data_IF_667235893061
#
_entry.id   IF_667235893061
#
_cell.length_a   1.000
_cell.length_b   1.000
_cell.length_c   1.000
_cell.angle_alpha   90.00
_cell.angle_beta   90.00
_cell.angle_gamma   90.00
#
_symmetry.space_group_name_H-M   'P 1'
#
loop_
_entity.id
_entity.type
_entity.pdbx_description
1 polymer ?
#
# COMPACT_ATOMS: atom_id res chain seq x y z
N UNK A 1 -7.33 -0.23 -8.04
CA UNK A 1 -6.72 -1.64 -8.52
C UNK A 1 -7.78 -2.50 -8.29
N UNK A 2 -7.62 -3.86 -8.69
CA UNK A 2 -8.56 -5.20 -8.56
C UNK A 2 -7.78 -6.50 -8.68
N UNK A 3 -8.10 -7.47 -7.54
CA UNK A 3 -7.16 -8.78 -7.76
C UNK A 3 -8.54 -9.69 -7.75
N UNK A 4 -8.17 -10.84 -8.64
CA UNK A 4 -8.56 -12.38 -8.29
C UNK A 4 -7.97 -13.11 -7.24
N UNK A 5 -8.55 -13.35 -6.51
CA UNK A 5 -8.06 -14.58 -5.37
C UNK A 5 -9.56 -15.35 -5.43
N UNK A 6 -8.92 -16.54 -5.62
CA UNK A 6 -9.87 -17.83 -5.33
C UNK A 6 -11.28 -18.04 -6.11
N UNK A 7 -11.32 -17.68 -7.22
CA UNK A 7 -12.38 -16.95 -8.21
C UNK A 7 -12.91 -15.79 -7.67
N UNK A 8 -12.72 -14.88 -6.60
CA UNK A 8 -13.71 -13.79 -6.34
C UNK A 8 -12.49 -12.68 -6.71
N UNK A 9 -13.43 -11.63 -7.21
CA UNK A 9 -12.68 -10.69 -7.24
C UNK A 9 -13.01 -10.00 -6.18
N UNK A 10 -11.71 -8.83 -5.55
CA UNK A 10 -11.05 -7.85 -4.53
C UNK A 10 -11.14 -6.51 -5.45
N UNK A 11 -11.59 -5.23 -4.75
CA UNK A 11 -11.47 -4.20 -4.81
C UNK A 11 -10.09 -3.75 -4.12
N UNK A 12 -9.47 -2.66 -4.15
CA UNK A 12 -8.41 -1.90 -3.39
C UNK A 12 -8.70 -0.88 -4.03
N UNK A 13 -8.58 0.58 -3.42
CA UNK A 13 -8.85 1.67 -3.01
C UNK A 13 -8.19 2.83 -2.30
N UNK A 14 -6.45 3.04 -3.30
CA UNK A 14 -5.87 4.16 -3.10
C UNK A 14 -6.39 5.08 -2.68
N UNK A 15 -7.36 5.45 -1.78
CA UNK A 15 -8.02 6.85 -1.82
C UNK A 15 -8.05 7.48 -0.46
N UNK A 16 -8.18 8.74 0.10
CA UNK A 16 -8.36 9.24 1.40
C UNK A 16 -8.57 8.44 2.46
N UNK A 17 -9.42 7.50 2.28
CA UNK A 17 -9.63 6.68 3.87
C UNK A 17 -7.97 5.92 4.06
N UNK A 18 -7.82 5.51 2.75
CA UNK A 18 -6.02 4.29 2.71
C UNK A 18 -5.39 4.80 3.93
N UNK A 19 -5.39 6.48 3.15
CA UNK A 19 -3.90 7.68 3.60
C UNK A 19 -4.24 7.66 5.41
N UNK A 20 -5.78 8.13 5.74
CA UNK A 20 -6.17 8.05 6.92
C UNK A 20 -6.00 7.10 7.50
N UNK A 21 -6.28 5.51 7.57
CA UNK A 21 -6.19 4.73 8.49
C UNK A 21 -4.17 4.53 8.14
N UNK A 22 -3.52 4.51 7.51
CA UNK A 22 -1.82 4.53 7.26
C UNK A 22 -1.58 5.56 8.45
N UNK A 23 -1.95 6.65 8.71
CA UNK A 23 -1.90 7.71 9.37
C UNK A 23 -2.29 7.50 11.13
N UNK A 24 -3.24 6.80 10.94
CA UNK A 24 -3.76 6.42 12.44
C UNK A 24 -2.87 5.50 13.17
N UNK A 25 -2.34 4.72 12.19
CA UNK A 25 -1.36 3.02 12.87
C UNK A 25 0.55 4.06 12.68
N UNK A 26 0.32 5.18 12.83
CA UNK A 26 2.09 5.49 12.42
C UNK A 26 1.85 6.96 12.63
N UNK A 27 0.52 7.64 13.68
CA UNK A 27 0.76 8.87 14.17
C UNK A 27 1.98 8.44 15.80
N UNK A 28 3.13 9.72 15.42
CA UNK A 28 3.98 9.94 16.82
C UNK A 28 3.46 11.58 17.11
N UNK A 29 3.19 11.42 18.08
CA UNK A 29 3.03 12.30 19.29
C UNK A 29 4.29 12.62 20.07
N UNK A 30 5.38 13.58 19.53
CA UNK A 30 6.20 14.17 20.11
C UNK A 30 6.24 15.56 20.72
N UNK A 31 6.66 16.13 22.03
CA UNK A 31 6.32 17.54 22.42
C UNK A 31 5.03 17.98 22.55
N UNK A 32 3.43 17.29 22.27
CA UNK A 32 2.35 17.91 21.61
C UNK A 32 2.19 18.04 19.97
N UNK A 33 3.13 17.72 19.22
CA UNK A 33 3.07 17.79 17.50
C UNK A 33 2.85 16.40 17.49
N UNK A 34 1.95 16.24 16.54
CA UNK A 34 1.09 14.68 16.03
C UNK A 34 1.99 14.90 14.80
N UNK A 35 2.69 13.88 13.93
CA UNK A 35 3.01 13.49 12.93
C UNK A 35 2.46 12.61 11.94
N UNK A 36 1.61 13.11 11.15
CA UNK A 36 1.25 11.99 10.10
C UNK A 36 2.12 11.56 9.02
N UNK A 37 2.61 10.39 9.45
CA UNK A 37 3.51 9.83 8.42
C UNK A 37 3.23 8.62 7.79
N UNK A 38 2.42 8.10 7.45
CA UNK A 38 1.84 7.04 7.43
C UNK A 38 1.76 6.47 5.89
N UNK A 39 2.06 7.49 5.20
CA UNK A 39 2.06 6.81 3.41
C UNK A 39 3.71 7.25 3.36
N UNK A 40 4.06 8.55 4.15
CA UNK A 40 5.77 8.32 3.95
C UNK A 40 6.72 6.87 4.14
N UNK A 41 6.02 6.42 5.85
CA UNK A 41 6.98 5.19 5.93
C UNK A 41 6.24 3.94 5.29
N UNK A 42 5.42 3.95 4.52
CA UNK A 42 4.41 2.71 4.08
C UNK A 42 5.34 2.99 2.50
N UNK A 43 5.55 4.22 2.31
CA UNK A 43 6.40 3.91 0.78
C UNK A 43 8.07 3.65 1.00
N UNK A 44 8.59 3.81 2.28
CA UNK A 44 9.58 3.82 2.80
C UNK A 44 9.89 2.09 2.81
N UNK A 45 9.27 1.94 3.50
CA UNK A 45 9.63 0.37 3.00
C UNK A 45 9.24 -0.50 2.21
N UNK A 46 7.70 0.03 1.39
CA UNK A 46 7.64 -0.84 0.61
C UNK A 46 8.88 -0.63 -0.89
N UNK A 47 9.35 0.35 -1.10
CA UNK A 47 10.57 0.77 -2.11
C UNK A 47 11.44 -0.44 -1.45
N UNK A 48 11.71 -0.64 -0.34
CA UNK A 48 12.99 -1.56 0.36
C UNK A 48 12.39 -2.66 0.16
N UNK A 49 11.51 -3.04 -0.58
CA UNK A 49 10.98 -4.33 -0.64
C UNK A 49 10.22 -5.71 0.71
N UNK A 50 9.70 -4.35 1.77
CA UNK A 50 8.92 -5.39 2.85
C UNK A 50 7.87 -5.76 2.32
N UNK A 51 7.73 -7.23 2.80
CA UNK A 51 6.30 -7.62 2.69
C UNK A 51 5.38 -7.29 3.40
N UNK A 52 5.54 -7.27 4.54
CA UNK A 52 4.75 -6.84 5.74
C UNK A 52 3.88 -5.95 5.18
N UNK A 53 4.54 -4.58 4.62
CA UNK A 53 3.94 -3.27 4.45
C UNK A 53 3.40 -3.59 3.19
N UNK A 54 3.57 -4.42 2.67
CA UNK A 54 2.74 -4.85 0.87
C UNK A 54 1.22 -4.96 1.85
N UNK A 55 1.18 -5.87 2.23
CA UNK A 55 0.25 -7.16 2.62
C UNK A 55 -0.39 -5.59 3.39
N UNK A 56 -0.30 -5.39 4.47
CA UNK A 56 -0.64 -4.29 5.22
C UNK A 56 -1.43 -2.98 4.15
N UNK A 57 -0.76 -2.51 3.15
CA UNK A 57 -1.29 -1.92 2.64
C UNK A 57 -2.47 -1.90 1.85
N UNK A 58 -2.35 -3.41 0.98
CA UNK A 58 -4.05 -4.02 0.50
C UNK A 58 -4.98 -4.27 1.36
N UNK A 59 -4.73 -4.63 2.63
CA UNK A 59 -5.29 -4.93 3.72
C UNK A 59 -6.50 -3.74 4.05
N UNK A 60 -5.19 -2.95 3.80
CA UNK A 60 -5.91 -1.02 4.57
C UNK A 60 -6.56 -0.63 3.28
N UNK A 61 -6.34 -0.94 2.06
CA UNK A 61 -7.26 -0.57 0.66
C UNK A 61 -8.07 -1.53 0.22
N UNK A 62 -8.08 -2.43 0.77
CA UNK A 62 -9.30 -2.95 1.06
C UNK A 62 -10.73 -2.82 1.88
N UNK A 63 -10.19 -2.53 2.95
CA UNK A 63 -10.59 -2.50 4.43
C UNK A 63 -12.17 -2.04 4.42
N UNK A 64 -12.73 -1.16 3.63
CA UNK A 64 -14.17 -0.91 3.24
C UNK A 64 -14.45 -1.48 2.05
N UNK A 65 -14.20 -2.08 1.46
CA UNK A 65 -14.74 -3.02 0.36
C UNK A 65 -15.35 -4.87 0.86
N UNK A 66 -16.18 -4.73 -0.09
CA UNK A 66 -16.43 -6.55 -0.39
C UNK A 66 -16.41 -6.93 -1.64
N UNK A 67 -15.77 -8.18 -1.51
CA UNK A 67 -15.56 -9.11 0.14
C UNK A 67 -13.99 -8.51 0.69
N UNK A 68 -14.25 -8.52 1.89
CA UNK A 68 -12.75 -8.70 2.92
C UNK A 68 -11.59 -9.38 1.63
N UNK A 69 -10.50 -8.81 1.42
CA UNK A 69 -9.69 -9.93 1.60
C UNK A 69 -8.80 -10.16 3.24
N UNK A 70 -8.46 -11.72 2.88
CA UNK A 70 -8.05 -12.12 4.07
C UNK A 70 -6.31 -12.06 3.71
N UNK A 71 -5.53 -12.11 4.83
CA UNK A 71 -4.36 -12.03 4.33
C UNK A 71 -3.72 -13.66 3.93
N UNK A 72 -4.44 -14.53 3.92
CA UNK A 72 -3.78 -15.89 3.63
C UNK A 72 -4.17 -15.38 2.05
N UNK A 73 -5.27 -15.04 1.91
CA UNK A 73 -5.91 -14.85 0.44
C UNK A 73 -4.74 -14.04 -0.82
N UNK A 74 -3.79 -12.97 0.19
CA UNK A 74 -2.70 -11.95 -0.37
C UNK A 74 -1.55 -13.21 -0.65
N UNK A 75 -1.08 -14.03 -0.05
CA UNK A 75 -0.39 -14.90 0.32
C UNK A 75 -0.73 -15.96 -0.59
N UNK A 76 -1.44 -16.60 -1.06
CA UNK A 76 -2.03 -17.32 -1.72
C UNK A 76 -1.78 -17.19 -3.37
N UNK A 77 -2.17 -15.34 -3.43
CA UNK A 77 -1.96 -14.96 -4.72
C UNK A 77 -0.70 -14.82 -4.63
N UNK A 78 0.18 -14.23 -4.18
CA UNK A 78 1.64 -14.30 -4.11
C UNK A 78 2.52 -15.44 -4.52
N UNK A 79 1.81 -16.83 -3.76
CA UNK A 79 2.91 -17.78 -4.23
C UNK A 79 2.11 -17.96 -5.82
N UNK A 80 0.98 -18.30 -6.34
CA UNK A 80 0.78 -18.61 -7.75
C UNK A 80 1.02 -16.93 -8.33
N UNK A 81 1.01 -16.12 -8.02
CA UNK A 81 1.49 -15.19 -9.28
C UNK A 81 2.61 -14.31 -9.49
N UNK A 82 3.56 -14.59 -8.01
CA UNK A 82 4.87 -13.97 -7.51
C UNK A 82 4.56 -12.20 -7.18
N UNK A 83 5.67 -12.29 -5.88
CA UNK A 83 5.82 -11.04 -5.18
C UNK A 83 6.36 -10.12 -5.88
N UNK A 84 6.97 -10.02 -7.27
CA UNK A 84 7.79 -8.95 -7.68
C UNK A 84 5.90 -8.45 -8.72
N UNK A 85 5.25 -9.47 -9.20
CA UNK A 85 4.09 -8.69 -9.73
C UNK A 85 3.67 -8.17 -8.85
N UNK A 86 3.05 -8.26 -7.73
CA UNK A 86 1.97 -7.53 -6.78
C UNK A 86 2.56 -6.53 -6.29
N UNK A 87 4.25 -6.11 -6.08
CA UNK A 87 4.53 -4.54 -5.74
C UNK A 87 4.74 -3.92 -7.49
N UNK A 88 4.51 -4.28 -8.73
CA UNK A 88 4.42 -4.08 -9.38
C UNK A 88 3.09 -3.15 -9.56
N UNK A 89 2.38 -3.91 -9.52
CA UNK A 89 0.98 -3.58 -9.64
C UNK A 89 0.19 -2.40 -8.42
N UNK A 90 1.22 -3.02 -7.18
CA UNK A 90 0.77 -1.69 -6.27
C UNK A 90 1.26 -0.38 -6.44
N UNK A 91 2.39 -0.47 -6.72
CA UNK A 91 3.24 0.87 -7.08
C UNK A 91 2.47 1.31 -8.34
N UNK A 92 2.25 0.29 -9.64
CA UNK A 92 1.39 1.25 -10.29
C UNK A 92 0.19 2.30 -10.00
N UNK A 93 -0.89 1.39 -9.20
CA UNK A 93 -1.84 2.02 -8.65
C UNK A 93 -1.88 3.15 -7.65
N UNK A 94 -0.73 3.09 -7.18
CA UNK A 94 -0.23 4.20 -6.29
C UNK A 94 0.06 5.54 -7.32
N UNK A 95 0.81 5.19 -8.32
CA UNK A 95 0.76 6.03 -9.16
C UNK A 95 -0.26 6.74 -9.88
N UNK A 96 -1.16 5.86 -9.81
CA UNK A 96 -2.69 6.51 -10.98
C UNK A 96 -3.39 7.33 -9.87
N UNK A 97 -3.71 6.67 -9.37
CA UNK A 97 -4.57 7.35 -7.66
C UNK A 97 -4.34 9.04 -7.69
N UNK A 98 -5.26 9.93 -7.64
CA UNK A 98 -4.92 10.97 -7.00
C UNK A 98 -4.37 11.56 -5.78
N UNK A 99 -4.94 10.51 -4.59
CA UNK A 99 -4.12 10.69 -3.54
C UNK A 99 -3.01 10.10 -2.74
N UNK A 100 -1.98 9.55 -3.69
CA UNK A 100 -0.96 8.94 -3.58
C UNK A 100 -0.03 9.14 -4.88
N UNK A 101 -0.53 9.75 -5.81
CA UNK A 101 0.67 9.74 -7.33
C UNK A 101 1.57 10.81 -6.62
N UNK A 102 1.73 11.85 -6.08
CA UNK A 102 2.18 13.04 -5.79
C UNK A 102 3.72 12.41 -4.93
N UNK A 103 3.16 11.98 -3.91
CA UNK A 103 3.92 11.36 -3.02
C UNK A 103 4.96 10.06 -3.56
N UNK A 104 3.87 9.20 -3.94
CA UNK A 104 5.07 8.04 -4.81
C UNK A 104 5.99 8.37 -5.83
N UNK A 105 5.62 9.29 -6.52
CA UNK A 105 6.50 10.08 -7.72
C UNK A 105 7.54 10.31 -7.73
N UNK A 106 7.10 11.23 -6.20
CA UNK A 106 8.69 11.94 -5.37
C UNK A 106 9.64 11.42 -5.39
N UNK A 107 8.71 10.09 -4.18
CA UNK A 107 9.48 9.06 -3.58
C UNK A 107 10.50 7.97 -4.21
N UNK A 108 9.81 7.75 -5.57
CA UNK A 108 10.67 7.04 -6.66
C UNK A 108 11.78 7.69 -7.01
N UNK A 109 12.03 9.13 -7.66
CA UNK A 109 12.67 9.66 -7.92
C UNK A 109 13.79 10.22 -7.24
N UNK A 110 13.50 9.74 -5.73
CA UNK A 110 14.87 10.19 -4.86
C UNK A 110 15.28 8.65 -4.44
N UNK A 111 14.64 7.93 -4.67
CA UNK A 111 15.22 6.29 -4.13
C UNK A 111 16.38 6.39 -5.94
N UNK A 112 15.83 6.35 -6.70
CA UNK A 112 16.97 6.52 -8.17
C UNK A 112 17.79 7.24 -8.35
N UNK A 113 17.34 8.31 -7.32
CA UNK A 113 19.00 9.04 -7.64
C UNK A 113 20.02 8.60 -6.30
N UNK A 114 19.56 8.13 -5.50
CA UNK A 114 20.55 7.03 -4.46
C UNK A 114 21.40 5.57 -4.78
N UNK A 115 20.84 4.89 -6.26
CA UNK A 115 21.24 4.32 -6.72
C UNK A 115 21.96 4.75 -7.91
#
# INVERSE_FOLDING_TARGET
MELTINDKQYVFIFGYRFIKELNKKNEVTERGMTLKAGLDNALMNFFSGDIETLVEMLKTANATENPRVSEKGIVEWIEENGIDTLFDLVLEELKKSEFTKKKTLNFEKEVSKNQ
#
